data_IF_341643670264
#
_entry.id   IF_341643670264
#
_cell.length_a   1.000
_cell.length_b   1.000
_cell.length_c   1.000
_cell.angle_alpha   90.00
_cell.angle_beta   90.00
_cell.angle_gamma   90.00
#
_symmetry.space_group_name_H-M   'P 1'
#
loop_
_entity.id
_entity.type
_entity.pdbx_description
1 polymer ?
#
# COMPACT_ATOMS: atom_id res chain seq x y z
N UNK A 1 -6.87 6.07 74.27
CA UNK A 1 -6.93 4.61 73.99
C UNK A 1 -8.55 4.34 72.88
N UNK A 2 -8.81 4.15 71.98
CA UNK A 2 -9.18 3.09 71.69
C UNK A 2 -9.38 3.29 69.82
N UNK A 3 -8.24 2.95 69.25
CA UNK A 3 -8.44 3.01 67.52
C UNK A 3 -9.31 2.02 67.53
N UNK A 4 -9.94 2.08 65.73
CA UNK A 4 -11.31 1.60 65.13
C UNK A 4 -10.66 0.76 64.47
N UNK A 5 -10.58 -0.64 64.44
CA UNK A 5 -9.94 -1.18 63.29
C UNK A 5 -11.37 -1.21 62.47
N UNK A 6 -11.49 -0.59 61.39
CA UNK A 6 -12.37 -0.78 60.54
C UNK A 6 -11.26 0.16 59.04
N UNK A 7 -10.43 -0.23 59.03
CA UNK A 7 -9.82 0.07 58.06
C UNK A 7 -8.68 -0.80 56.81
N UNK A 8 -8.31 -1.80 57.81
CA UNK A 8 -7.28 -2.99 57.42
C UNK A 8 -7.24 -3.89 56.08
N UNK A 9 -6.49 -3.49 55.28
CA UNK A 9 -5.96 -4.00 53.85
C UNK A 9 -6.56 -5.86 53.63
N UNK A 10 -6.24 -6.34 54.99
CA UNK A 10 -6.37 -7.67 55.08
C UNK A 10 -7.74 -7.72 54.93
N UNK A 11 -8.98 -7.18 55.56
CA UNK A 11 -10.35 -7.29 55.12
C UNK A 11 -11.02 -7.38 54.18
N UNK A 12 -10.28 -6.81 52.93
CA UNK A 12 -10.22 -6.65 51.74
C UNK A 12 -9.80 -8.11 50.86
N UNK A 13 -8.45 -8.27 51.40
CA UNK A 13 -8.39 -9.20 50.74
C UNK A 13 -8.95 -10.47 50.86
N UNK A 14 -9.41 -10.36 52.33
CA UNK A 14 -10.60 -12.02 53.25
C UNK A 14 -11.63 -11.57 51.94
N UNK A 15 -12.20 -10.88 51.22
CA UNK A 15 -13.76 -10.17 50.70
C UNK A 15 -13.07 -10.90 49.57
N UNK A 16 -12.21 -10.38 48.83
CA UNK A 16 -11.60 -10.88 47.21
C UNK A 16 -11.39 -12.61 47.40
N UNK A 17 -10.89 -13.24 48.05
CA UNK A 17 -10.75 -14.40 48.34
C UNK A 17 -12.47 -14.83 48.67
N UNK A 18 -13.43 -15.01 49.41
CA UNK A 18 -14.61 -15.77 49.62
C UNK A 18 -14.90 -15.17 48.11
N UNK A 19 -14.95 -14.21 47.25
CA UNK A 19 -16.19 -14.04 46.12
C UNK A 19 -15.29 -14.55 45.05
N UNK A 20 -14.45 -15.10 45.01
CA UNK A 20 -13.60 -16.25 43.68
C UNK A 20 -14.62 -17.89 44.25
N UNK A 21 -14.58 -17.90 44.96
CA UNK A 21 -14.97 -19.34 45.32
C UNK A 21 -16.58 -19.81 44.99
N UNK A 22 -17.18 -19.04 44.94
CA UNK A 22 -18.64 -18.59 44.78
C UNK A 22 -19.32 -18.18 43.58
N UNK A 23 -18.26 -17.49 42.16
CA UNK A 23 -18.59 -18.09 41.03
C UNK A 23 -18.43 -18.88 40.27
N UNK A 24 -18.16 -20.02 40.84
CA UNK A 24 -17.94 -21.38 39.71
C UNK A 24 -18.87 -22.62 39.56
N UNK A 25 -20.63 -21.68 39.84
CA UNK A 25 -21.61 -22.35 39.93
C UNK A 25 -22.66 -21.31 39.32
N UNK A 26 -22.39 -21.24 37.62
CA UNK A 26 -23.21 -20.74 36.79
C UNK A 26 -23.43 -19.25 35.99
N UNK A 27 -22.24 -19.15 35.13
CA UNK A 27 -21.88 -18.60 34.25
C UNK A 27 -22.39 -18.96 32.81
N UNK A 28 -23.62 -19.78 32.75
CA UNK A 28 -24.23 -20.18 31.30
C UNK A 28 -25.80 -19.15 31.39
N UNK A 29 -25.64 -18.58 31.76
CA UNK A 29 -26.72 -16.72 31.85
C UNK A 29 -26.39 -15.89 30.97
N UNK A 30 -25.84 -15.72 29.87
CA UNK A 30 -25.49 -14.67 29.11
C UNK A 30 -24.82 -15.04 27.40
N UNK A 31 -25.28 -15.76 27.33
CA UNK A 31 -24.88 -16.03 25.59
C UNK A 31 -25.86 -15.80 24.81
N UNK A 32 -26.36 -14.26 24.75
CA UNK A 32 -27.17 -13.93 23.75
C UNK A 32 -26.45 -12.66 23.10
N UNK A 33 -26.65 -12.92 21.82
CA UNK A 33 -26.44 -12.41 20.53
C UNK A 33 -25.64 -11.09 20.44
N UNK A 34 -24.14 -11.56 20.17
CA UNK A 34 -23.31 -11.53 18.91
C UNK A 34 -23.56 -11.40 17.89
N UNK A 35 -24.81 -11.38 16.85
CA UNK A 35 -24.57 -11.48 15.64
C UNK A 35 -23.87 -10.98 14.96
N UNK A 36 -22.33 -10.41 15.69
CA UNK A 36 -21.28 -9.71 14.79
C UNK A 36 -21.71 -10.93 13.28
N UNK A 37 -21.90 -10.17 12.36
CA UNK A 37 -22.05 -10.75 10.67
C UNK A 37 -20.87 -10.87 10.50
N UNK A 38 -20.22 -12.95 10.43
CA UNK A 38 -19.11 -13.08 9.93
C UNK A 38 -18.23 -12.18 8.87
N UNK A 39 -17.74 -11.76 8.56
CA UNK A 39 -16.66 -11.35 7.12
C UNK A 39 -16.08 -12.18 6.96
N UNK A 40 -16.87 -13.38 6.19
CA UNK A 40 -16.04 -13.96 5.04
C UNK A 40 -14.73 -13.34 4.59
N UNK A 41 -13.69 -13.30 4.95
CA UNK A 41 -12.24 -13.07 4.23
C UNK A 41 -12.40 -14.15 3.24
N UNK A 42 -12.02 -14.22 2.36
CA UNK A 42 -11.91 -15.37 1.14
C UNK A 42 -10.98 -15.44 1.02
N UNK A 43 -9.45 -15.78 1.79
CA UNK A 43 -8.47 -16.15 1.73
C UNK A 43 -8.28 -16.45 0.35
N UNK A 44 -7.07 -15.99 -0.63
CA UNK A 44 -7.45 -16.31 -1.80
C UNK A 44 -6.07 -16.99 -1.70
N UNK A 45 -6.30 -18.51 -2.16
CA UNK A 45 -4.71 -19.44 -2.23
C UNK A 45 -4.12 -18.88 -3.49
N UNK A 46 -3.20 -18.06 -3.66
CA UNK A 46 -2.75 -18.17 -4.67
C UNK A 46 -1.42 -19.16 -5.10
N UNK A 47 -1.88 -19.93 -6.10
CA UNK A 47 -1.14 -21.32 -6.80
C UNK A 47 -0.01 -20.53 -7.07
N UNK A 48 1.47 -21.17 -7.23
CA UNK A 48 2.72 -21.18 -7.80
C UNK A 48 2.29 -20.07 -8.91
N UNK A 49 3.08 -19.12 -8.44
CA UNK A 49 2.73 -17.94 -9.84
C UNK A 49 4.02 -18.22 -10.92
N UNK A 50 3.45 -18.44 -11.87
CA UNK A 50 4.04 -18.63 -13.12
C UNK A 50 4.89 -17.64 -13.55
N UNK A 51 6.08 -17.16 -14.34
CA UNK A 51 6.63 -16.50 -14.91
C UNK A 51 6.26 -15.82 -14.97
N UNK A 52 4.99 -16.02 -16.31
CA UNK A 52 3.91 -15.33 -17.16
C UNK A 52 3.26 -14.85 -16.61
N UNK A 53 3.24 -14.83 -15.26
CA UNK A 53 1.70 -13.77 -14.30
C UNK A 53 2.59 -13.18 -13.24
N UNK A 54 3.81 -12.88 -13.42
CA UNK A 54 4.88 -11.87 -13.06
C UNK A 54 4.50 -10.74 -13.23
N UNK A 55 4.31 -9.60 -12.48
CA UNK A 55 4.13 -7.99 -12.84
C UNK A 55 5.75 -7.50 -12.26
N UNK A 56 6.24 -7.08 -13.92
CA UNK A 56 7.65 -5.88 -13.14
C UNK A 56 7.13 -4.60 -13.39
N UNK A 57 7.34 -3.99 -11.81
CA UNK A 57 6.79 -2.79 -11.69
C UNK A 57 8.19 -1.77 -11.29
N UNK A 58 8.07 -0.53 -11.86
CA UNK A 58 9.43 0.19 -11.98
C UNK A 58 9.15 1.46 -11.16
N UNK A 59 9.33 2.72 -10.22
CA UNK A 59 9.45 3.49 -8.96
C UNK A 59 9.84 4.79 -9.86
N UNK A 60 9.21 5.51 -10.00
CA UNK A 60 9.42 6.96 -10.61
C UNK A 60 9.40 8.29 -9.33
N UNK A 61 10.24 8.22 -8.49
CA UNK A 61 10.12 8.91 -7.18
C UNK A 61 10.02 8.24 -5.92
N UNK A 62 11.38 8.46 -5.51
CA UNK A 62 11.04 7.01 -4.49
C UNK A 62 11.56 7.84 -3.03
N UNK A 63 10.41 8.90 -2.90
CA UNK A 63 10.14 9.92 -1.98
C UNK A 63 9.05 8.68 -0.34
N UNK A 64 8.51 9.53 0.55
CA UNK A 64 7.91 8.62 1.02
C UNK A 64 6.49 7.80 0.67
N UNK A 65 5.93 9.26 -0.27
CA UNK A 65 4.46 7.69 -0.80
C UNK A 65 4.88 6.63 -1.87
N UNK A 66 5.56 7.20 -3.02
CA UNK A 66 6.44 6.15 -3.73
C UNK A 66 7.31 4.92 -3.54
N UNK A 67 7.76 5.10 -1.67
CA UNK A 67 8.20 3.99 -1.11
C UNK A 67 7.03 3.26 -0.44
N UNK A 68 6.08 3.75 -0.11
CA UNK A 68 5.16 3.00 0.95
C UNK A 68 4.25 2.31 -0.19
N UNK A 69 3.98 2.98 -1.23
CA UNK A 69 3.09 2.66 -2.35
C UNK A 69 3.91 0.95 -3.32
N UNK A 70 4.95 1.14 -3.54
CA UNK A 70 5.91 0.18 -3.78
C UNK A 70 6.03 -1.01 -3.02
N UNK A 71 5.97 -0.41 -1.29
CA UNK A 71 5.81 -1.73 -0.30
C UNK A 71 4.49 -2.79 -0.29
N UNK A 72 3.37 -1.45 -0.61
CA UNK A 72 2.58 -2.36 -0.57
C UNK A 72 1.92 -3.12 -1.73
N UNK A 73 2.50 -2.60 -3.16
CA UNK A 73 2.45 -3.43 -4.14
C UNK A 73 2.95 -4.68 -4.23
N UNK A 74 4.56 -4.83 -3.56
CA UNK A 74 5.19 -5.76 -3.15
C UNK A 74 4.75 -6.93 -2.58
N UNK A 75 3.52 -6.69 -1.27
CA UNK A 75 2.97 -7.73 -0.66
C UNK A 75 1.99 -8.73 -2.07
N UNK A 76 1.39 -8.14 -2.80
CA UNK A 76 0.35 -8.93 -4.25
C UNK A 76 1.82 -10.26 -4.63
N UNK A 77 1.50 -10.76 -4.14
CA UNK A 77 2.06 -12.21 -4.53
C UNK A 77 2.24 -12.01 -6.69
N UNK A 78 3.54 -12.29 -7.36
CA UNK A 78 3.83 -11.95 -8.58
C UNK A 78 4.43 -10.90 -8.86
N UNK A 79 4.47 -9.99 -7.89
CA UNK A 79 4.55 -8.05 -8.13
C UNK A 79 6.16 -8.23 -7.97
N UNK A 80 7.13 -7.71 -9.22
CA UNK A 80 8.12 -7.70 -8.50
C UNK A 80 8.87 -6.30 -8.83
N UNK A 81 9.33 -5.38 -8.01
CA UNK A 81 10.20 -4.11 -8.41
C UNK A 81 11.41 -4.89 -9.16
N UNK A 82 11.64 -3.89 -10.31
CA UNK A 82 12.71 -4.07 -11.35
C UNK A 82 13.78 -2.76 -11.42
N UNK A 83 13.25 -1.36 -11.24
CA UNK A 83 13.81 -0.45 -11.58
C UNK A 83 13.29 0.71 -10.35
N UNK A 84 14.21 1.75 -9.84
CA UNK A 84 13.82 2.68 -9.33
C UNK A 84 14.72 3.99 -10.28
N UNK A 85 13.73 5.00 -9.79
CA UNK A 85 14.38 6.33 -10.70
C UNK A 85 14.28 7.70 -9.71
N UNK A 86 14.79 8.39 -9.07
CA UNK A 86 15.11 9.24 -8.56
C UNK A 86 15.74 10.14 -8.50
N UNK A 87 16.04 11.53 -8.24
CA UNK A 87 17.13 12.52 -8.66
C UNK A 87 18.73 12.35 -7.81
N UNK A 88 17.55 12.29 -6.08
CA UNK A 88 18.56 12.31 -5.03
C UNK A 88 19.43 10.73 -4.79
N UNK A 89 20.72 11.17 -4.62
CA UNK A 89 21.55 9.42 -4.81
C UNK A 89 21.32 8.81 -3.25
N UNK A 90 21.14 9.40 -2.47
CA UNK A 90 20.72 9.21 -0.92
C UNK A 90 19.13 7.96 -1.55
N UNK A 91 18.36 7.92 -2.33
CA UNK A 91 16.87 7.44 -2.14
C UNK A 91 17.42 6.91 -2.98
N UNK A 92 18.44 6.46 -4.40
CA UNK A 92 18.67 5.36 -4.89
C UNK A 92 19.51 4.29 -4.25
N UNK A 93 20.36 4.67 -2.94
CA UNK A 93 21.45 3.70 -2.36
C UNK A 93 20.01 3.00 -1.42
N UNK A 94 19.22 3.59 -1.06
CA UNK A 94 18.69 3.63 -0.21
C UNK A 94 17.62 2.28 -0.79
N UNK A 95 16.98 2.58 -2.37
CA UNK A 95 16.22 1.21 -2.73
C UNK A 95 17.05 0.29 -2.68
N UNK A 96 18.25 0.29 -2.98
CA UNK A 96 19.21 -1.15 -3.57
C UNK A 96 19.47 -1.53 -1.96
N UNK A 97 19.32 -0.79 -0.91
CA UNK A 97 19.69 -1.54 0.82
C UNK A 97 18.31 -1.90 0.59
N UNK A 98 16.96 -1.78 0.16
CA UNK A 98 16.15 -1.93 0.82
C UNK A 98 15.35 -3.02 -0.16
N UNK A 99 15.54 -3.25 -1.46
CA UNK A 99 14.94 -4.29 -2.27
C UNK A 99 15.61 -4.63 -2.85
N UNK A 100 17.34 -4.57 -2.89
CA UNK A 100 18.20 -5.34 -3.60
C UNK A 100 19.08 -4.93 -4.03
N UNK A 101 20.42 -5.09 -4.49
CA UNK A 101 21.49 -4.68 -4.66
C UNK A 101 21.53 -4.54 -6.47
N UNK A 102 20.45 -5.17 -7.17
CA UNK A 102 20.22 -5.98 -8.31
C UNK A 102 19.45 -4.83 -9.18
N UNK A 103 18.76 -3.79 -8.39
CA UNK A 103 17.49 -3.00 -9.23
C UNK A 103 18.53 -2.43 -9.53
N UNK A 104 17.96 -2.38 -11.08
CA UNK A 104 18.29 -1.11 -11.35
C UNK A 104 17.82 0.67 -11.20
N UNK A 105 19.17 1.04 -10.77
CA UNK A 105 18.36 2.82 -10.07
C UNK A 105 19.23 3.76 -11.42
N UNK A 106 18.59 4.79 -11.57
CA UNK A 106 19.08 5.75 -12.67
C UNK A 106 18.18 6.92 -12.11
N UNK A 107 19.16 7.92 -12.53
CA UNK A 107 18.06 9.43 -12.68
C UNK A 107 17.54 9.56 -13.36
N UNK A 108 17.18 9.27 -14.87
CA UNK A 108 16.86 9.46 -16.08
C UNK A 108 14.97 8.53 -16.46
N UNK A 109 14.22 9.20 -15.83
CA UNK A 109 12.81 8.25 -15.85
C UNK A 109 12.61 7.39 -17.49
N UNK A 110 13.13 7.95 -18.44
CA UNK A 110 12.95 7.69 -19.76
C UNK A 110 13.72 6.53 -19.74
N UNK A 111 15.02 6.18 -19.50
CA UNK A 111 15.41 4.91 -19.59
C UNK A 111 14.80 4.01 -18.88
N UNK A 112 14.02 3.87 -18.00
CA UNK A 112 12.89 2.50 -17.08
C UNK A 112 12.01 2.90 -18.67
N UNK A 113 11.44 3.41 -19.08
CA UNK A 113 9.91 3.68 -19.97
C UNK A 113 10.52 2.98 -21.50
N UNK A 114 11.70 3.06 -21.69
CA UNK A 114 12.58 2.34 -22.41
C UNK A 114 13.20 0.93 -22.34
N UNK A 115 12.61 0.38 -20.93
CA UNK A 115 12.82 -1.01 -20.81
C UNK A 115 11.79 -1.70 -21.25
N UNK A 116 12.34 -3.10 -21.82
CA UNK A 116 11.03 -4.34 -22.14
C UNK A 116 10.88 -5.06 -21.03
N UNK A 117 11.29 -4.75 -20.06
CA UNK A 117 11.02 -6.03 -19.43
C UNK A 117 10.42 -5.24 -17.67
N UNK A 118 10.11 -3.75 -17.87
CA UNK A 118 8.90 -3.18 -17.28
C UNK A 118 7.63 -3.15 -17.93
N UNK A 119 6.65 -3.70 -17.15
CA UNK A 119 5.41 -3.56 -17.50
C UNK A 119 4.77 -2.88 -16.77
N UNK A 120 4.39 -1.74 -15.98
CA UNK A 120 4.07 -0.86 -14.66
C UNK A 120 5.04 0.34 -14.36
N UNK A 121 4.21 1.48 -14.10
CA UNK A 121 5.96 2.48 -13.58
C UNK A 121 3.96 2.99 -12.01
N UNK A 122 5.06 3.19 -11.43
CA UNK A 122 4.35 3.52 -10.21
C UNK A 122 5.37 5.51 -10.39
N UNK A 123 4.26 6.25 -10.32
CA UNK A 123 4.82 7.50 -10.52
C UNK A 123 4.36 8.47 -9.00
N UNK A 124 5.53 8.81 -8.24
CA UNK A 124 5.22 9.58 -6.91
C UNK A 124 6.67 10.58 -6.93
N UNK A 125 6.44 11.09 -7.91
CA UNK A 125 7.67 12.68 -8.27
C UNK A 125 6.80 13.65 -7.76
N UNK A 126 7.50 15.13 -7.66
CA UNK A 126 6.13 16.20 -7.46
C UNK A 126 5.20 16.08 -8.41
N UNK A 127 4.28 16.92 -8.03
CA UNK A 127 2.72 17.17 -8.66
C UNK A 127 3.21 17.75 -10.19
N UNK A 128 3.85 18.41 -10.38
CA UNK A 128 4.26 19.32 -11.73
C UNK A 128 4.83 18.50 -12.76
N UNK A 129 5.53 17.01 -12.35
CA UNK A 129 5.89 15.89 -12.99
C UNK A 129 5.24 15.09 -13.52
N UNK A 130 3.98 15.14 -12.63
CA UNK A 130 3.09 13.68 -12.80
C UNK A 130 2.28 13.68 -14.15
N UNK A 131 2.01 14.88 -15.02
CA UNK A 131 1.25 14.73 -16.20
C UNK A 131 2.18 14.13 -16.82
N UNK A 132 2.88 15.09 -17.38
CA UNK A 132 4.24 14.57 -18.23
C UNK A 132 5.05 13.39 -18.20
N UNK A 133 5.26 12.47 -17.37
CA UNK A 133 5.77 11.49 -16.99
C UNK A 133 4.91 10.26 -17.48
N UNK A 134 3.64 10.27 -17.05
CA UNK A 134 2.49 9.76 -17.22
C UNK A 134 1.97 9.79 -18.77
N UNK A 135 2.06 10.61 -19.14
CA UNK A 135 1.91 10.99 -20.62
C UNK A 135 3.04 9.94 -21.16
N UNK A 136 4.30 10.10 -20.66
CA UNK A 136 5.06 9.57 -21.29
C UNK A 136 4.99 7.66 -21.52
N UNK A 137 4.69 7.89 -20.22
CA UNK A 137 5.10 6.28 -19.67
C UNK A 137 3.58 5.25 -20.62
N UNK A 138 2.27 6.21 -20.82
CA UNK A 138 1.50 5.50 -21.17
C UNK A 138 1.68 5.47 -22.82
N UNK A 139 2.41 6.18 -23.57
CA UNK A 139 3.09 6.63 -25.10
C UNK A 139 3.87 5.10 -25.05
N UNK A 140 4.49 5.12 -23.75
CA UNK A 140 5.62 3.92 -23.98
C UNK A 140 5.15 2.34 -23.75
N UNK A 141 3.80 2.58 -23.90
CA UNK A 141 3.06 1.20 -23.77
C UNK A 141 3.04 0.75 -22.20
N UNK A 142 3.49 1.37 -20.97
CA UNK A 142 3.49 0.70 -19.48
C UNK A 142 2.31 1.37 -19.16
N UNK A 143 1.97 0.48 -17.99
CA UNK A 143 0.28 0.48 -17.45
C UNK A 143 1.10 1.64 -15.97
N UNK A 144 0.31 2.68 -15.82
CA UNK A 144 0.67 3.69 -14.83
C UNK A 144 0.21 4.02 -13.85
N UNK A 145 0.78 3.73 -12.38
CA UNK A 145 -0.25 4.46 -11.06
C UNK A 145 0.53 5.78 -10.94
N UNK A 146 -0.55 6.19 -11.23
CA UNK A 146 0.05 7.75 -10.66
C UNK A 146 -0.99 8.48 -9.39
N UNK A 147 0.30 9.00 -7.82
CA UNK A 147 0.35 8.94 -6.73
C UNK A 147 -1.04 10.43 -6.92
N UNK A 148 -1.29 11.29 -6.16
CA UNK A 148 -2.20 12.13 -5.57
C UNK A 148 -1.19 13.63 -5.50
N UNK A 149 -1.94 14.62 -5.58
CA UNK A 149 -2.76 15.21 -7.04
C UNK A 149 -2.08 15.21 -8.05
N UNK A 150 -3.04 14.58 -8.82
CA UNK A 150 -3.49 13.55 -10.61
C UNK A 150 -2.01 14.42 -11.24
N UNK A 151 -2.52 15.92 -11.02
CA UNK A 151 -1.76 16.71 -12.03
C UNK A 151 -1.91 18.10 -10.76
N UNK A 152 -0.73 19.43 -11.58
CA UNK A 152 -0.66 20.43 -10.90
C UNK A 152 -1.61 21.41 -10.82
N UNK A 153 -2.47 21.56 -12.32
CA UNK A 153 -3.84 22.63 -12.61
C UNK A 153 -4.53 21.71 -13.58
N UNK A 154 -5.84 21.98 -13.07
CA UNK A 154 -6.69 21.39 -13.38
C UNK A 154 -6.96 21.36 -15.06
N UNK A 155 -5.92 22.15 -15.51
CA UNK A 155 -6.03 22.19 -17.45
C UNK A 155 -5.31 20.99 -17.75
N UNK A 156 -4.21 20.48 -17.21
CA UNK A 156 -3.42 19.61 -17.36
C UNK A 156 -4.05 18.25 -17.67
N UNK A 157 -5.14 17.91 -16.77
CA UNK A 157 -5.83 16.77 -16.84
C UNK A 157 -6.13 16.38 -18.15
N UNK A 158 -7.28 16.95 -19.20
CA UNK A 158 -7.39 17.03 -20.59
C UNK A 158 -6.50 16.04 -21.27
N UNK A 159 -4.71 15.95 -21.36
CA UNK A 159 -3.76 15.67 -21.62
C UNK A 159 -4.19 14.34 -21.23
N UNK A 160 -3.74 14.22 -20.08
CA UNK A 160 -3.65 12.67 -19.34
C UNK A 160 -4.94 11.78 -20.25
N UNK A 161 -6.18 12.61 -19.83
CA UNK A 161 -7.30 12.03 -20.84
C UNK A 161 -7.50 11.07 -22.11
N UNK A 162 -6.72 12.45 -22.37
CA UNK A 162 -6.40 12.42 -24.28
C UNK A 162 -5.47 11.09 -24.03
N UNK A 163 -4.42 11.46 -23.90
CA UNK A 163 -3.52 9.86 -24.00
C UNK A 163 -3.80 8.46 -23.82
N UNK A 164 -4.55 8.44 -22.51
CA UNK A 164 -5.06 7.26 -21.64
C UNK A 164 -5.76 6.82 -23.43
N UNK A 165 -7.17 7.69 -23.56
CA UNK A 165 -8.02 7.33 -24.98
C UNK A 165 -7.08 6.99 -26.48
N UNK A 166 -6.01 7.81 -26.91
CA UNK A 166 -5.24 7.64 -28.02
C UNK A 166 -4.99 6.31 -27.52
N UNK A 167 -3.79 5.39 -26.60
CA UNK A 167 -3.31 4.68 -26.36
C UNK A 167 -4.08 3.14 -26.58
N UNK A 168 -5.77 3.35 -25.99
CA UNK A 168 -6.87 2.68 -25.77
C UNK A 168 -6.96 2.03 -27.09
N UNK A 169 -7.11 2.90 -28.14
CA UNK A 169 -7.72 3.49 -29.02
C UNK A 169 -6.53 3.11 -30.41
N UNK A 170 -5.28 2.59 -29.97
CA UNK A 170 -4.22 1.81 -30.45
C UNK A 170 -4.12 0.48 -30.39
N UNK A 171 -5.30 -0.15 -29.65
CA UNK A 171 -5.20 -1.64 -29.03
C UNK A 171 -4.46 -2.02 -28.19
N UNK A 172 -3.90 -0.91 -27.62
CA UNK A 172 -2.75 -1.12 -26.22
C UNK A 172 -3.48 -1.37 -24.70
N UNK A 173 -3.05 -2.47 -24.45
CA UNK A 173 -4.16 -2.65 -23.14
C UNK A 173 -3.27 -1.57 -21.32
N UNK A 174 -2.15 -0.86 -22.38
CA UNK A 174 -2.32 0.07 -20.93
C UNK A 174 -3.26 0.61 -20.32
N UNK A 175 -3.24 0.56 -18.81
CA UNK A 175 -4.16 1.40 -17.78
C UNK A 175 -3.72 2.24 -17.14
N UNK A 176 -4.20 3.42 -16.99
CA UNK A 176 -3.99 4.45 -15.88
C UNK A 176 -4.79 4.17 -14.71
N UNK A 177 -4.60 4.41 -13.70
CA UNK A 177 -4.72 4.79 -12.51
C UNK A 177 -4.01 5.77 -11.43
N UNK A 178 -5.42 6.28 -10.55
CA UNK A 178 -4.67 7.62 -9.68
C UNK A 178 -4.93 7.01 -8.51
N UNK A 179 -4.05 7.40 -7.53
CA UNK A 179 -4.34 6.95 -5.94
C UNK A 179 -5.66 7.41 -5.33
N UNK A 180 -5.93 6.66 -4.58
CA UNK A 180 -7.26 6.98 -4.37
C UNK A 180 -7.14 7.27 -2.85
N UNK A 181 -7.96 8.67 -2.45
CA UNK A 181 -7.85 9.22 -0.85
C UNK A 181 -8.30 8.29 0.07
N UNK A 182 -7.62 7.68 1.34
CA UNK A 182 -8.03 7.21 2.22
C UNK A 182 -8.95 7.89 3.42
N UNK A 183 -9.19 9.32 3.05
CA UNK A 183 -10.05 10.19 3.90
C UNK A 183 -11.68 9.89 3.77
N UNK A 184 -11.76 9.33 2.70
CA UNK A 184 -13.14 9.42 2.39
C UNK A 184 -13.83 7.47 2.90
N UNK A 185 -12.99 7.09 3.82
CA UNK A 185 -14.00 6.19 4.32
C UNK A 185 -14.10 6.07 6.08
#
# INVERSE_FOLDING_TARGET
>A
MKENPEASRRGFLRKLATTAAAATVGSNLIAADNSIGSFHYLKQEYNQIGANEQVNIALIGAGGMGTSDTQTALQIPGVKLVAVCDLYDGRLKDAKTRWGADIYTTKVYKEILNRKDVDAVIIATPDHWHQQISVDAMRAGKHVYCEKPMVHSVMEGPAVIKAQQDVLKSGSRCEFHKGTDSKER
#
